data_IF_934044429385
#
_entry.id   IF_934044429385
#
_cell.length_a   1.000
_cell.length_b   1.000
_cell.length_c   1.000
_cell.angle_alpha   90.00
_cell.angle_beta   90.00
_cell.angle_gamma   90.00
#
_symmetry.space_group_name_H-M   'P 1'
#
loop_
_entity.id
_entity.type
_entity.pdbx_description
1 polymer ?
#
# COMPACT_ATOMS: atom_id res chain seq x y z
N UNK A 1 -53.73 53.94 48.88
CA UNK A 1 -52.75 54.96 50.01
C UNK A 1 -52.06 53.60 51.29
N UNK A 2 -50.57 54.29 51.23
CA UNK A 2 -49.92 53.44 52.08
C UNK A 2 -50.18 53.02 53.18
N UNK A 3 -50.01 51.83 54.04
CA UNK A 3 -49.25 51.37 55.20
C UNK A 3 -49.38 50.06 55.65
N UNK A 4 -48.13 49.84 55.58
CA UNK A 4 -47.36 48.16 56.63
C UNK A 4 -47.68 48.62 58.12
N UNK A 5 -47.81 48.25 59.26
CA UNK A 5 -47.23 46.50 59.12
C UNK A 5 -48.12 45.64 59.99
N UNK A 6 -47.41 44.48 60.18
CA UNK A 6 -46.33 44.01 61.06
C UNK A 6 -46.12 42.17 61.34
N UNK A 7 -45.08 41.56 60.99
CA UNK A 7 -44.64 40.72 61.17
C UNK A 7 -45.29 39.49 62.18
N UNK A 8 -45.04 38.18 61.48
CA UNK A 8 -45.11 36.78 62.47
C UNK A 8 -44.86 35.88 61.02
N UNK A 9 -43.84 34.97 61.20
CA UNK A 9 -43.37 33.79 61.00
C UNK A 9 -43.68 32.79 61.83
N UNK A 10 -44.09 31.57 61.44
CA UNK A 10 -43.35 30.40 62.01
C UNK A 10 -42.64 29.42 60.87
N UNK A 11 -42.24 28.39 61.28
CA UNK A 11 -41.19 27.26 60.58
C UNK A 11 -41.86 26.36 59.93
N UNK A 12 -41.53 25.34 58.89
CA UNK A 12 -41.40 24.42 58.17
C UNK A 12 -42.15 23.45 57.12
N UNK A 13 -40.80 23.03 56.24
CA UNK A 13 -40.98 21.91 55.68
C UNK A 13 -40.16 22.55 54.37
N UNK A 14 -38.58 21.61 54.89
CA UNK A 14 -38.05 21.63 53.62
C UNK A 14 -38.40 20.29 52.59
N UNK A 15 -38.86 20.82 51.58
CA UNK A 15 -39.51 19.37 50.57
C UNK A 15 -38.17 19.11 50.26
N UNK A 16 -37.52 18.26 50.38
CA UNK A 16 -36.42 17.38 49.88
C UNK A 16 -37.03 16.66 48.81
N UNK A 17 -35.97 17.40 47.13
CA UNK A 17 -36.62 17.18 45.87
C UNK A 17 -35.74 15.65 45.75
N UNK A 18 -36.83 14.67 45.06
CA UNK A 18 -36.37 13.88 44.86
C UNK A 18 -35.19 13.36 44.33
N UNK A 19 -34.14 12.50 45.15
CA UNK A 19 -32.49 12.13 44.64
C UNK A 19 -32.44 11.97 43.30
N UNK A 20 -31.50 12.75 42.60
CA UNK A 20 -31.19 12.37 41.39
C UNK A 20 -30.35 11.07 41.57
N UNK A 21 -31.27 10.07 40.56
CA UNK A 21 -30.47 8.99 40.40
C UNK A 21 -29.18 9.18 39.55
N UNK A 22 -27.95 8.84 40.20
CA UNK A 22 -26.88 9.21 39.49
C UNK A 22 -26.68 8.14 38.37
N UNK A 23 -26.57 8.86 36.64
CA UNK A 23 -26.36 8.56 35.73
C UNK A 23 -25.08 8.16 35.52
N UNK A 24 -25.32 6.36 35.21
CA UNK A 24 -23.91 5.85 35.03
C UNK A 24 -22.66 6.79 34.19
N UNK A 25 -21.71 7.31 34.78
CA UNK A 25 -20.64 8.08 33.58
C UNK A 25 -20.59 7.37 32.41
N UNK A 26 -21.26 7.34 31.56
CA UNK A 26 -20.96 6.55 29.95
C UNK A 26 -20.05 6.49 29.57
N UNK A 27 -19.02 5.37 29.54
CA UNK A 27 -17.80 5.92 29.24
C UNK A 27 -17.45 6.77 28.42
N UNK A 28 -16.48 7.09 28.14
CA UNK A 28 -16.41 8.43 26.94
C UNK A 28 -15.87 7.52 26.05
N UNK A 29 -16.84 7.74 24.60
CA UNK A 29 -17.03 7.69 23.16
C UNK A 29 -15.32 6.93 22.80
N UNK A 30 -14.60 8.15 22.81
CA UNK A 30 -12.74 7.17 22.63
C UNK A 30 -12.21 6.37 23.24
N UNK A 31 -12.73 6.08 25.00
CA UNK A 31 -12.63 4.75 25.44
C UNK A 31 -13.04 3.44 25.05
N UNK A 32 -14.40 4.02 24.71
CA UNK A 32 -15.09 2.10 23.92
C UNK A 32 -14.27 2.22 22.30
N UNK A 33 -14.04 3.48 21.79
CA UNK A 33 -13.22 3.00 20.69
C UNK A 33 -11.59 2.32 20.54
N UNK A 34 -11.29 2.99 21.69
CA UNK A 34 -10.03 2.34 22.09
C UNK A 34 -9.92 0.75 22.19
N UNK A 35 -10.22 0.81 22.96
CA UNK A 35 -10.84 -0.92 23.74
C UNK A 35 -10.91 -1.51 22.92
N UNK A 36 -11.96 -1.76 21.71
CA UNK A 36 -12.50 -1.96 20.36
C UNK A 36 -11.13 -2.28 19.63
N UNK A 37 -10.55 -1.38 19.10
CA UNK A 37 -9.09 -1.23 18.71
C UNK A 37 -8.06 -2.48 19.32
N UNK A 38 -7.57 -2.05 20.33
CA UNK A 38 -6.57 -3.25 21.01
C UNK A 38 -7.33 -4.37 20.95
N UNK A 39 -8.90 -4.26 21.61
CA UNK A 39 -9.59 -5.90 21.23
C UNK A 39 -9.54 -6.53 19.60
N UNK A 40 -9.16 -5.94 18.94
CA UNK A 40 -9.41 -6.26 17.35
C UNK A 40 -7.99 -6.53 16.57
N UNK A 41 -6.72 -5.50 17.62
CA UNK A 41 -5.41 -6.34 17.29
C UNK A 41 -5.27 -7.34 17.89
N UNK A 42 -5.20 -8.06 19.54
CA UNK A 42 -5.49 -9.18 20.29
C UNK A 42 -5.79 -10.20 19.45
N UNK A 43 -7.26 -10.15 19.10
CA UNK A 43 -7.57 -11.19 18.02
C UNK A 43 -6.77 -11.05 16.68
N UNK A 44 -6.36 -10.67 15.85
CA UNK A 44 -5.83 -10.69 14.96
C UNK A 44 -4.47 -10.95 14.78
N UNK A 45 -3.48 -11.07 16.64
CA UNK A 45 -2.48 -11.64 16.91
C UNK A 45 -2.59 -12.66 17.57
N UNK A 46 -3.59 -13.33 17.87
CA UNK A 46 -3.88 -14.37 18.08
C UNK A 46 -4.26 -15.02 16.97
N UNK A 47 -5.29 -14.77 15.34
CA UNK A 47 -5.08 -15.61 14.75
C UNK A 47 -3.57 -15.96 14.03
N UNK A 48 -2.78 -14.87 14.17
CA UNK A 48 -1.29 -15.22 13.50
C UNK A 48 -0.60 -16.19 14.13
N UNK A 49 -0.19 -16.20 15.54
CA UNK A 49 -0.06 -16.96 16.44
C UNK A 49 -0.39 -18.25 16.38
N UNK A 50 -1.98 -18.54 16.27
CA UNK A 50 -2.37 -19.76 16.36
C UNK A 50 -2.22 -20.53 14.94
N UNK A 51 -2.04 -19.52 13.75
CA UNK A 51 -1.45 -20.32 12.14
C UNK A 51 0.08 -20.82 12.71
N UNK A 52 0.64 -19.94 12.94
CA UNK A 52 2.38 -20.34 13.17
C UNK A 52 2.47 -21.35 14.06
N UNK A 53 1.70 -21.24 15.38
CA UNK A 53 1.75 -22.73 16.34
C UNK A 53 0.75 -24.30 15.69
N UNK A 54 -0.28 -23.89 15.07
CA UNK A 54 -0.39 -24.90 13.90
C UNK A 54 0.56 -25.45 13.13
N UNK A 55 0.88 -24.76 12.30
CA UNK A 55 2.27 -25.32 11.36
C UNK A 55 3.55 -25.86 11.85
N UNK A 56 3.56 -25.57 13.12
CA UNK A 56 4.97 -25.62 13.63
C UNK A 56 4.53 -27.09 14.61
N UNK A 57 3.26 -27.85 14.93
CA UNK A 57 2.78 -28.74 15.08
C UNK A 57 2.33 -29.74 14.10
N UNK A 58 2.14 -29.25 13.23
CA UNK A 58 2.12 -30.01 12.01
C UNK A 58 2.97 -30.47 11.36
N UNK A 59 4.56 -30.32 11.55
CA UNK A 59 6.12 -30.44 11.49
C UNK A 59 6.25 -31.31 12.68
N UNK A 60 6.15 -31.19 14.21
CA UNK A 60 6.71 -31.49 14.57
C UNK A 60 5.72 -32.96 15.27
N UNK A 61 4.40 -33.11 14.53
CA UNK A 61 3.56 -34.36 14.21
C UNK A 61 3.83 -35.05 13.12
N UNK A 62 4.69 -34.69 12.31
CA UNK A 62 5.18 -35.36 10.94
C UNK A 62 3.97 -35.47 10.14
N UNK A 63 3.24 -34.65 10.02
CA UNK A 63 2.21 -34.31 9.17
C UNK A 63 2.56 -33.69 7.50
N UNK A 64 3.69 -32.94 7.90
CA UNK A 64 4.21 -31.71 7.03
C UNK A 64 5.63 -32.19 6.90
N UNK A 65 6.73 -32.78 5.96
CA UNK A 65 7.93 -32.33 5.97
C UNK A 65 8.57 -31.30 6.25
N UNK A 66 9.13 -30.79 7.08
CA UNK A 66 10.19 -29.67 7.09
C UNK A 66 10.90 -29.49 5.80
N UNK A 67 11.27 -30.25 5.41
CA UNK A 67 11.96 -30.23 4.20
C UNK A 67 11.53 -28.90 2.81
N UNK A 68 9.87 -30.03 2.76
CA UNK A 68 9.11 -29.26 1.51
C UNK A 68 8.64 -27.92 1.95
N UNK A 69 7.90 -27.62 3.34
CA UNK A 69 7.20 -26.59 3.85
C UNK A 69 8.33 -25.67 4.40
N UNK A 70 9.07 -26.17 5.06
CA UNK A 70 10.00 -25.11 5.95
C UNK A 70 9.30 -25.08 7.55
N UNK A 71 10.10 -24.46 8.45
CA UNK A 71 9.09 -24.52 9.98
C UNK A 71 8.97 -23.23 10.25
N UNK A 72 7.95 -22.66 11.17
CA UNK A 72 8.29 -21.45 11.96
C UNK A 72 9.84 -21.12 12.55
N UNK A 73 10.24 -22.05 13.36
CA UNK A 73 11.30 -22.24 14.04
C UNK A 73 12.39 -21.80 13.31
N UNK A 74 12.70 -22.61 12.64
CA UNK A 74 13.48 -22.79 11.22
C UNK A 74 13.78 -21.33 10.61
N UNK A 75 12.53 -20.81 10.07
CA UNK A 75 12.41 -19.01 9.41
C UNK A 75 12.95 -18.23 10.18
N UNK A 76 12.61 -18.28 12.08
CA UNK A 76 13.05 -17.16 12.87
C UNK A 76 14.17 -17.39 13.39
N UNK A 77 15.08 -18.68 13.01
CA UNK A 77 16.76 -18.63 13.45
C UNK A 77 17.44 -18.25 11.68
N UNK A 78 16.96 -18.40 10.54
CA UNK A 78 17.43 -17.99 9.75
C UNK A 78 17.59 -16.24 9.29
N UNK A 79 16.72 -16.07 9.73
CA UNK A 79 16.00 -14.61 10.39
C UNK A 79 17.12 -13.72 11.25
N UNK A 80 17.25 -14.26 12.12
CA UNK A 80 18.26 -14.37 13.14
C UNK A 80 19.78 -14.34 12.91
N UNK A 81 20.22 -15.45 12.39
CA UNK A 81 21.58 -15.61 11.70
C UNK A 81 22.06 -14.85 10.67
N UNK A 82 20.72 -14.43 9.67
CA UNK A 82 21.37 -13.20 8.72
C UNK A 82 21.33 -11.62 9.30
N UNK A 83 20.58 -11.43 10.40
CA UNK A 83 20.92 -10.06 10.98
C UNK A 83 21.90 -10.15 11.69
N UNK A 84 22.63 -11.01 12.85
CA UNK A 84 23.50 -10.90 13.77
C UNK A 84 24.89 -11.54 12.84
N UNK A 85 24.65 -12.73 11.90
CA UNK A 85 26.39 -13.32 11.54
C UNK A 85 26.42 -12.73 10.05
N UNK A 86 24.96 -12.29 9.53
CA UNK A 86 25.02 -11.81 7.89
C UNK A 86 24.36 -13.29 7.19
N UNK A 87 24.79 -12.66 5.81
CA UNK A 87 24.54 -13.95 4.50
C UNK A 87 25.60 -14.35 4.16
N UNK A 88 25.14 -15.53 3.20
CA UNK A 88 26.26 -15.89 2.29
C UNK A 88 26.82 -15.00 0.88
N UNK A 89 25.70 -13.85 0.72
CA UNK A 89 25.73 -12.83 0.35
C UNK A 89 26.48 -11.26 0.73
N UNK A 90 26.87 -11.54 1.58
CA UNK A 90 27.21 -9.74 2.55
C UNK A 90 26.28 -9.72 3.36
N UNK A 91 26.10 -8.48 3.81
CA UNK A 91 25.20 -7.80 4.75
C UNK A 91 23.68 -8.13 4.48
N UNK A 92 22.71 -8.49 5.70
CA UNK A 92 21.63 -8.27 5.22
C UNK A 92 20.79 -7.02 4.61
N UNK A 93 21.71 -6.09 5.27
CA UNK A 93 21.40 -4.69 5.06
C UNK A 93 21.39 -4.57 3.38
N UNK A 94 22.71 -4.56 2.95
CA UNK A 94 22.88 -4.14 1.84
C UNK A 94 22.27 -4.94 0.45
N UNK A 95 21.67 -6.21 1.12
CA UNK A 95 21.16 -7.18 0.13
C UNK A 95 19.41 -6.13 0.02
N UNK A 96 18.99 -5.80 1.26
CA UNK A 96 17.38 -4.90 1.60
C UNK A 96 17.89 -3.76 0.68
N UNK A 97 19.11 -3.00 0.88
CA UNK A 97 18.94 -1.41 0.55
C UNK A 97 19.34 -1.94 -1.84
N UNK A 98 20.14 -2.88 -1.82
CA UNK A 98 19.81 -2.92 -3.11
C UNK A 98 18.21 -3.39 -3.71
N UNK A 99 17.82 -4.49 -2.95
CA UNK A 99 16.01 -4.23 -3.80
C UNK A 99 15.58 -3.65 -3.63
N UNK A 100 15.80 -2.34 -2.48
CA UNK A 100 14.92 -1.35 -2.40
C UNK A 100 15.23 0.26 -3.23
N UNK A 101 16.41 0.05 -3.67
CA UNK A 101 16.95 0.79 -4.51
C UNK A 101 16.45 0.58 -6.11
N UNK A 102 16.59 -0.80 -6.72
CA UNK A 102 16.02 -1.07 -7.89
C UNK A 102 14.57 -1.06 -8.23
N UNK A 103 13.77 -1.37 -6.91
CA UNK A 103 12.15 -0.82 -6.94
C UNK A 103 11.90 0.48 -6.87
N UNK A 104 12.71 1.04 -6.04
CA UNK A 104 12.50 2.83 -5.98
C UNK A 104 12.47 3.76 -7.30
N UNK A 105 13.46 3.24 -7.84
CA UNK A 105 14.08 3.70 -9.10
C UNK A 105 12.94 3.13 -10.19
N UNK A 106 12.75 2.16 -10.36
CA UNK A 106 11.54 1.69 -11.08
C UNK A 106 10.56 1.99 -10.79
N UNK A 107 9.81 2.24 -9.81
CA UNK A 107 8.99 2.78 -9.42
C UNK A 107 8.54 3.96 -9.57
N UNK A 108 9.64 5.20 -9.49
CA UNK A 108 10.06 6.64 -9.92
C UNK A 108 9.92 6.63 -11.67
N UNK A 109 10.42 5.76 -12.10
CA UNK A 109 10.62 6.51 -13.60
C UNK A 109 9.38 5.82 -14.28
N UNK A 110 9.11 4.60 -13.97
CA UNK A 110 7.89 4.43 -14.11
C UNK A 110 6.43 4.63 -13.86
N UNK A 111 6.07 5.50 -12.75
CA UNK A 111 5.23 6.13 -12.82
C UNK A 111 5.35 7.79 -13.18
N UNK A 112 6.37 8.20 -13.35
CA UNK A 112 6.43 9.35 -13.86
C UNK A 112 6.18 9.06 -15.48
N UNK A 113 6.57 8.19 -16.33
CA UNK A 113 6.37 7.44 -17.55
C UNK A 113 4.75 7.50 -17.91
N UNK A 114 4.11 6.58 -16.91
CA UNK A 114 2.93 5.95 -17.01
C UNK A 114 1.80 7.57 -17.18
N UNK A 115 2.22 8.27 -16.22
CA UNK A 115 1.29 9.47 -15.72
C UNK A 115 1.52 10.38 -17.41
N UNK A 116 3.01 10.65 -17.58
CA UNK A 116 3.00 11.53 -18.92
C UNK A 116 2.33 10.71 -19.78
N UNK A 117 2.77 9.60 -20.44
CA UNK A 117 1.78 9.19 -21.35
C UNK A 117 0.41 8.94 -21.40
N UNK A 118 -0.37 8.40 -20.04
CA UNK A 118 -1.26 8.20 -19.76
C UNK A 118 -2.36 9.25 -19.90
N UNK A 119 -1.67 10.52 -19.43
CA UNK A 119 -2.67 11.72 -19.71
C UNK A 119 -2.72 12.00 -21.12
N UNK A 120 -1.63 11.90 -22.10
CA UNK A 120 -1.28 12.58 -22.88
C UNK A 120 -2.34 11.89 -24.13
N UNK A 121 -1.49 10.25 -23.68
CA UNK A 121 -3.17 9.52 -24.79
C UNK A 121 -4.30 9.64 -24.29
N UNK A 122 -4.48 10.05 -23.12
CA UNK A 122 -6.21 9.81 -22.75
C UNK A 122 -6.62 11.34 -23.05
N UNK A 123 -6.01 12.55 -23.72
CA UNK A 123 -6.17 13.44 -23.61
C UNK A 123 -6.52 13.81 -25.45
N UNK A 124 -5.77 13.17 -25.95
CA UNK A 124 -5.84 13.32 -27.61
C UNK A 124 -6.44 12.65 -28.25
N UNK A 125 -7.68 12.41 -28.93
CA UNK A 125 -8.41 11.28 -29.12
C UNK A 125 -7.57 10.73 -30.28
N UNK A 126 -6.92 11.37 -31.62
CA UNK A 126 -5.79 10.78 -32.49
C UNK A 126 -4.81 9.84 -31.36
N UNK A 127 -4.48 10.45 -30.86
CA UNK A 127 -2.91 9.22 -30.25
C UNK A 127 -3.50 8.35 -29.91
N UNK A 128 -4.91 8.54 -28.99
CA UNK A 128 -5.48 7.15 -28.35
C UNK A 128 -5.84 6.26 -29.35
N UNK A 129 -6.61 6.66 -30.72
CA UNK A 129 -7.16 5.67 -31.97
C UNK A 129 -5.80 5.03 -32.51
N UNK A 130 -4.54 6.28 -32.54
CA UNK A 130 -3.57 5.39 -33.06
C UNK A 130 -2.42 4.29 -32.26
N UNK A 131 -2.32 3.94 -31.32
CA UNK A 131 -1.92 3.32 -29.97
C UNK A 131 -2.45 2.66 -29.70
N UNK A 132 -4.17 2.86 -29.55
CA UNK A 132 -5.29 1.62 -29.02
C UNK A 132 -4.34 0.18 -29.56
N UNK A 133 -4.37 -0.10 -30.43
CA UNK A 133 -3.66 -1.61 -30.64
C UNK A 133 -2.14 -2.11 -30.86
N UNK A 134 -1.25 0.00 -30.04
CA UNK A 134 0.00 -1.36 -29.95
C UNK A 134 -0.20 -1.46 -28.34
N UNK A 135 -1.08 -0.60 -27.47
CA UNK A 135 -1.59 -0.97 -25.84
C UNK A 135 -1.82 -2.25 -25.74
N UNK A 136 -2.71 -2.68 -26.81
CA UNK A 136 -3.38 -3.47 -26.40
C UNK A 136 -2.39 -5.07 -26.99
N UNK A 137 -1.56 -5.20 -27.64
CA UNK A 137 -1.08 -6.44 -28.15
C UNK A 137 0.75 -5.77 -26.78
N UNK A 138 0.86 -4.69 -26.13
CA UNK A 138 1.75 -4.50 -25.03
C UNK A 138 0.97 -5.19 -23.72
N UNK A 139 0.06 -5.08 -23.37
CA UNK A 139 -0.79 -5.62 -22.35
C UNK A 139 -0.70 -7.08 -22.34
N UNK A 140 -1.46 -7.84 -23.78
CA UNK A 140 -1.00 -9.16 -23.68
C UNK A 140 -0.16 -9.92 -23.47
N UNK A 141 1.26 -9.27 -23.57
CA UNK A 141 2.47 -9.68 -22.96
C UNK A 141 3.16 -10.20 -22.03
N UNK A 142 3.29 -11.74 -21.47
CA UNK A 142 3.82 -11.99 -20.16
C UNK A 142 5.22 -11.05 -19.78
N UNK A 143 4.94 -9.72 -19.02
CA UNK A 143 6.05 -8.82 -18.85
C UNK A 143 7.08 -9.65 -17.41
N UNK A 144 6.61 -10.89 -16.97
CA UNK A 144 7.60 -11.12 -16.37
C UNK A 144 8.87 -11.91 -17.19
N UNK A 145 8.84 -12.31 -18.24
CA UNK A 145 9.23 -13.15 -18.86
C UNK A 145 10.23 -12.40 -19.39
N UNK A 146 9.77 -11.14 -19.79
CA UNK A 146 11.58 -9.95 -20.09
C UNK A 146 12.23 -10.00 -19.24
N UNK A 147 11.88 -10.13 -18.29
CA UNK A 147 13.41 -10.26 -17.04
C UNK A 147 14.31 -11.31 -17.69
N UNK A 148 14.31 -12.11 -18.18
CA UNK A 148 15.35 -12.64 -18.62
C UNK A 148 16.06 -12.27 -19.98
N UNK A 149 15.47 -11.39 -21.19
CA UNK A 149 15.76 -10.94 -21.98
C UNK A 149 16.61 -9.54 -21.55
N UNK A 150 16.22 -9.00 -20.51
CA UNK A 150 16.52 -7.49 -20.17
C UNK A 150 18.20 -8.11 -19.47
N UNK A 151 17.97 -9.07 -18.78
CA UNK A 151 19.27 -9.97 -18.27
C UNK A 151 20.16 -10.31 -19.03
N UNK A 152 19.82 -10.27 -20.10
CA UNK A 152 20.92 -10.94 -21.60
C UNK A 152 21.35 -9.40 -21.96
N UNK A 153 20.13 -8.96 -22.35
CA UNK A 153 20.67 -7.54 -22.95
C UNK A 153 21.25 -6.39 -22.28
N UNK A 154 21.19 -6.24 -21.02
CA UNK A 154 21.66 -5.31 -19.98
C UNK A 154 22.93 -5.68 -18.83
N UNK A 155 22.83 -7.07 -19.13
CA UNK A 155 23.35 -7.82 -18.17
C UNK A 155 23.27 -7.74 -16.71
N UNK A 156 24.37 -8.43 -15.49
CA UNK A 156 23.84 -8.68 -14.34
C UNK A 156 23.53 -7.44 -13.23
N UNK A 157 23.96 -6.35 -13.61
CA UNK A 157 23.71 -4.78 -12.90
C UNK A 157 22.15 -4.78 -12.89
N UNK A 158 22.02 -3.32 -11.78
CA UNK A 158 21.00 -3.02 -11.80
C UNK A 158 19.97 -2.51 -12.58
N UNK A 159 20.43 -2.29 -14.05
CA UNK A 159 19.78 -1.59 -15.15
C UNK A 159 18.86 -2.64 -15.38
N UNK A 160 18.92 -3.72 -15.37
CA UNK A 160 18.17 -5.15 -16.01
C UNK A 160 16.88 -5.25 -15.09
N UNK A 161 17.00 -4.66 -13.95
CA UNK A 161 15.72 -5.16 -12.41
C UNK A 161 14.99 -4.01 -12.88
N UNK A 162 15.43 -2.62 -12.72
CA UNK A 162 15.28 -1.58 -13.06
C UNK A 162 14.42 -1.46 -14.04
N UNK A 163 14.94 -1.83 -15.15
CA UNK A 163 13.76 -1.63 -16.49
C UNK A 163 12.87 -2.80 -16.23
N UNK A 164 12.99 -3.96 -15.81
CA UNK A 164 11.54 -4.89 -15.75
C UNK A 164 10.80 -3.82 -14.88
N UNK A 165 10.89 -3.83 -13.42
CA UNK A 165 10.38 -2.80 -12.45
C UNK A 165 9.64 -1.70 -13.43
N UNK A 166 9.96 -0.75 -14.16
CA UNK A 166 9.52 0.28 -14.58
C UNK A 166 8.34 -0.18 -15.78
N UNK A 167 8.76 -1.15 -16.50
CA UNK A 167 7.87 -1.81 -17.41
C UNK A 167 6.40 -2.51 -16.51
N UNK A 168 6.42 -2.93 -15.49
CA UNK A 168 5.44 -3.41 -14.64
C UNK A 168 4.75 -2.25 -14.50
N UNK A 169 5.54 -1.28 -13.81
CA UNK A 169 4.94 0.02 -12.74
C UNK A 169 4.31 0.79 -14.01
N UNK A 170 5.02 1.01 -15.11
CA UNK A 170 4.93 1.92 -16.12
C UNK A 170 2.94 1.40 -16.68
N UNK A 171 3.09 0.20 -16.96
CA UNK A 171 1.26 -0.16 -17.58
C UNK A 171 0.30 0.32 -16.49
N UNK A 172 0.87 0.29 -15.40
CA UNK A 172 -0.33 -0.35 -13.82
C UNK A 172 -1.02 1.59 -13.78
N UNK A 173 0.23 2.17 -13.74
CA UNK A 173 -0.16 3.54 -13.66
C UNK A 173 -0.41 4.72 -15.05
N UNK A 174 -0.19 4.44 -15.81
CA UNK A 174 -0.45 4.48 -17.59
C UNK A 174 -2.27 4.42 -17.37
N UNK A 175 -2.63 2.82 -16.91
CA UNK A 175 -3.96 2.75 -17.70
C UNK A 175 -4.64 3.73 -16.40
N UNK A 176 -4.56 3.94 -14.98
CA UNK A 176 -5.47 4.73 -14.06
C UNK A 176 -4.91 6.00 -14.76
N UNK A 177 -4.00 7.16 -15.44
CA UNK A 177 -3.73 8.03 -15.75
C UNK A 177 -4.71 8.37 -16.98
N UNK A 178 -4.83 7.30 -17.78
CA UNK A 178 -5.50 7.27 -19.05
C UNK A 178 -6.87 7.37 -18.84
N UNK A 179 -7.59 6.38 -17.96
CA UNK A 179 -8.92 6.59 -17.60
C UNK A 179 -9.18 7.84 -16.34
N UNK A 180 -8.71 8.05 -15.79
CA UNK A 180 -8.35 9.47 -15.05
C UNK A 180 -8.60 10.71 -15.78
N UNK A 181 -7.87 10.65 -17.08
CA UNK A 181 -8.07 12.29 -18.00
C UNK A 181 -9.19 11.72 -18.73
N UNK A 182 -10.22 10.66 -18.57
CA UNK A 182 -11.29 10.31 -20.07
C UNK A 182 -12.50 10.69 -18.94
N UNK A 183 -12.19 10.53 -17.70
CA UNK A 183 -13.60 10.59 -17.07
C UNK A 183 -13.86 12.17 -16.00
N UNK A 184 -12.98 13.02 -16.50
CA UNK A 184 -12.62 14.32 -16.53
C UNK A 184 -13.95 14.74 -17.24
N UNK A 185 -14.82 15.51 -16.26
CA UNK A 185 -16.74 16.01 -16.83
C UNK A 185 -16.44 16.86 -18.01
N UNK A 186 -16.39 16.56 -18.99
CA UNK A 186 -16.59 17.48 -20.22
C UNK A 186 -17.03 18.93 -20.04
N UNK A 187 -18.14 19.29 -19.21
CA UNK A 187 -18.47 20.02 -18.85
C UNK A 187 -17.28 21.57 -18.23
N UNK A 188 -16.37 20.79 -16.88
CA UNK A 188 -15.90 21.48 -16.52
C UNK A 188 -14.87 21.75 -17.75
N UNK A 189 -14.29 21.12 -18.45
CA UNK A 189 -13.85 21.65 -19.58
C UNK A 189 -13.94 22.33 -20.43
N UNK A 190 -15.51 21.91 -20.67
CA UNK A 190 -15.89 23.25 -22.16
C UNK A 190 -16.17 24.51 -21.02
N UNK A 191 -16.25 24.81 -20.06
CA UNK A 191 -16.41 25.93 -19.12
C UNK A 191 -14.77 26.62 -19.18
N UNK A 192 -14.22 25.87 -18.86
CA UNK A 192 -12.68 26.33 -18.61
C UNK A 192 -12.33 27.12 -19.85
N UNK A 193 -12.69 26.25 -21.21
CA UNK A 193 -12.31 27.01 -22.55
C UNK A 193 -13.14 28.23 -22.95
N UNK A 194 -14.60 28.08 -22.52
CA UNK A 194 -14.85 29.51 -22.36
C UNK A 194 -14.65 30.88 -21.80
N UNK A 195 -14.03 30.16 -20.78
CA UNK A 195 -13.56 31.40 -19.98
C UNK A 195 -11.64 31.59 -20.34
N UNK A 196 -11.74 31.27 -21.83
CA UNK A 196 -10.14 31.63 -22.79
C UNK A 196 -9.07 30.79 -21.95
N UNK A 197 -9.18 30.00 -21.27
CA UNK A 197 -8.15 28.92 -20.91
C UNK A 197 -7.87 27.69 -21.87
N UNK A 198 -6.26 28.18 -22.20
CA UNK A 198 -5.72 27.08 -23.22
C UNK A 198 -5.83 25.82 -22.78
N UNK A 199 -5.00 24.81 -24.11
CA UNK A 199 -5.02 23.44 -23.88
C UNK A 199 -4.25 22.96 -22.63
N UNK A 200 -3.14 23.69 -22.13
CA UNK A 200 -2.25 23.72 -21.33
C UNK A 200 -2.83 23.71 -20.42
N UNK A 201 -3.59 25.05 -20.02
CA UNK A 201 -3.60 25.87 -18.55
C UNK A 201 -5.23 24.43 -18.08
N UNK A 202 -5.96 24.17 -19.19
CA UNK A 202 -6.93 23.06 -19.32
C UNK A 202 -6.49 21.86 -18.32
N UNK A 203 -5.32 21.44 -18.64
CA UNK A 203 -4.83 20.21 -18.23
C UNK A 203 -3.91 20.38 -17.50
N UNK A 204 -3.35 21.22 -16.87
CA UNK A 204 -2.88 21.51 -15.45
C UNK A 204 -3.73 22.09 -14.40
N UNK A 205 -4.78 22.62 -15.16
CA UNK A 205 -5.64 23.00 -13.88
C UNK A 205 -6.98 22.62 -14.23
N UNK A 206 -7.28 21.63 -14.44
CA UNK A 206 -8.76 20.91 -14.67
C UNK A 206 -8.06 19.27 -14.78
N UNK A 207 -7.47 18.89 -15.83
CA UNK A 207 -7.53 17.23 -15.69
C UNK A 207 -6.46 16.58 -14.88
N UNK A 208 -5.40 17.52 -14.84
CA UNK A 208 -4.73 16.71 -13.74
C UNK A 208 -4.58 16.86 -12.37
N UNK A 209 -5.18 17.58 -11.95
CA UNK A 209 -6.32 17.61 -10.32
C UNK A 209 -7.08 16.94 -10.51
N UNK A 210 -8.33 16.52 -11.49
CA UNK A 210 -9.19 15.90 -11.23
C UNK A 210 -8.38 14.37 -11.57
N UNK A 211 -7.40 13.76 -12.35
CA UNK A 211 -7.13 12.61 -12.71
C UNK A 211 -6.00 12.12 -11.44
N UNK A 212 -5.93 13.20 -10.58
CA UNK A 212 -4.56 12.91 -9.48
C UNK A 212 -5.29 12.06 -7.99
N UNK A 213 -6.52 11.99 -8.07
CA UNK A 213 -7.44 10.80 -6.99
C UNK A 213 -6.94 9.46 -7.52
N UNK A 214 -7.31 8.79 -9.34
CA UNK A 214 -7.37 7.99 -10.27
C UNK A 214 -5.55 7.04 -9.88
N UNK A 215 -4.31 8.58 -10.04
CA UNK A 215 -3.26 8.31 -10.28
C UNK A 215 -2.51 7.54 -8.96
N UNK A 216 -3.22 8.64 -7.75
CA UNK A 216 -2.53 8.05 -6.22
C UNK A 216 -2.72 6.91 -5.94
N UNK A 217 -4.49 6.56 -6.38
CA UNK A 217 -4.93 5.16 -5.92
C UNK A 217 -4.26 4.23 -6.62
N UNK A 218 -3.68 4.30 -8.29
CA UNK A 218 -2.59 3.28 -8.62
C UNK A 218 -1.15 3.42 -8.07
N UNK A 219 -1.04 4.35 -7.31
CA UNK A 219 0.42 4.06 -6.59
C UNK A 219 0.94 3.29 -6.20
N UNK A 220 -0.01 2.78 -4.89
CA UNK A 220 -0.41 1.82 -4.10
C UNK A 220 0.30 0.27 -4.48
N UNK A 221 -0.51 0.31 -5.74
CA UNK A 221 -0.57 -1.46 -6.22
C UNK A 221 0.62 -1.23 -7.38
N UNK A 222 1.44 -0.21 -7.80
CA UNK A 222 2.20 0.32 -8.47
C UNK A 222 3.66 0.15 -7.89
N UNK A 223 4.08 0.11 -6.60
CA UNK A 223 5.04 0.29 -6.06
C UNK A 223 5.00 -1.51 -5.41
N UNK A 224 3.96 -2.14 -4.90
CA UNK A 224 4.21 -3.89 -5.02
C UNK A 224 4.63 -4.17 -6.02
N UNK A 225 4.10 -3.86 -7.29
CA UNK A 225 4.59 -4.43 -9.02
C UNK A 225 6.20 -4.04 -9.26
N UNK A 226 6.75 -2.91 -8.76
CA UNK A 226 7.94 -2.23 -8.71
C UNK A 226 9.09 -3.03 -7.76
N UNK A 227 8.39 -3.87 -6.74
CA UNK A 227 9.15 -4.55 -6.02
C UNK A 227 9.06 -5.73 -6.52
N UNK A 228 8.09 -6.20 -6.59
CA UNK A 228 8.08 -7.20 -7.55
C UNK A 228 8.99 -7.97 -9.05
N UNK A 229 8.97 -6.85 -9.95
CA UNK A 229 9.67 -6.36 -11.07
C UNK A 229 11.65 -6.21 -10.61
N UNK A 230 12.03 -5.68 -9.58
CA UNK A 230 13.44 -5.90 -8.97
C UNK A 230 13.44 -7.44 -8.50
N UNK A 231 12.58 -8.18 -7.81
CA UNK A 231 12.76 -9.37 -7.18
C UNK A 231 12.74 -10.28 -7.73
N UNK A 232 12.32 -10.65 -9.01
CA UNK A 232 12.03 -11.60 -10.11
C UNK A 232 13.26 -11.47 -11.20
N UNK A 233 13.84 -9.61 -11.33
CA UNK A 233 15.04 -9.73 -12.61
C UNK A 233 16.14 -10.44 -11.37
N UNK A 234 16.20 -10.10 -9.67
CA UNK A 234 17.43 -10.62 -9.01
C UNK A 234 17.27 -12.17 -9.31
N UNK A 235 15.98 -12.61 -9.05
CA UNK A 235 16.35 -14.59 -9.05
C UNK A 235 16.86 -14.66 -10.66
N UNK A 236 16.10 -14.06 -11.87
CA UNK A 236 16.78 -14.37 -12.81
C UNK A 236 18.15 -14.09 -13.56
N UNK A 237 18.74 -12.98 -12.29
CA UNK A 237 20.57 -12.45 -12.79
C UNK A 237 20.69 -11.22 -11.39
N UNK A 238 21.21 -11.31 -10.75
CA UNK A 238 22.15 -10.60 -9.89
C UNK A 238 23.04 -11.02 -8.67
N UNK A 239 23.95 -9.72 -8.90
CA UNK A 239 25.21 -10.14 -7.74
C UNK A 239 24.63 -10.05 -6.44
N UNK A 240 23.39 -9.10 -6.60
CA UNK A 240 23.01 -8.69 -5.02
C UNK A 240 21.78 -8.97 -4.78
N UNK A 241 21.31 -8.81 -3.67
CA UNK A 241 19.79 -8.07 -3.79
C UNK A 241 18.92 -9.76 -2.78
N UNK A 242 17.52 -9.41 -2.45
CA UNK A 242 16.98 -10.39 -1.94
C UNK A 242 16.74 -11.36 -2.51
N UNK A 243 16.48 -11.16 -4.00
CA UNK A 243 15.75 -12.27 -4.91
C UNK A 243 16.82 -13.31 -5.30
N UNK A 244 17.95 -12.74 -5.00
CA UNK A 244 19.53 -13.34 -4.95
C UNK A 244 19.05 -14.78 -3.76
N UNK A 245 19.12 -14.10 -2.67
CA UNK A 245 19.63 -14.78 -1.55
C UNK A 245 18.00 -15.82 -1.48
N UNK A 246 16.92 -15.55 -1.78
CA UNK A 246 15.64 -16.46 -2.18
C UNK A 246 15.96 -17.44 -2.83
N UNK A 247 16.74 -17.41 -3.94
CA UNK A 247 17.44 -18.35 -5.04
C UNK A 247 18.30 -18.69 -4.95
N UNK A 248 18.85 -18.72 -3.82
CA UNK A 248 20.49 -19.06 -3.20
C UNK A 248 19.83 -20.41 -2.24
N UNK A 249 18.78 -19.91 -1.56
CA UNK A 249 18.45 -20.78 -0.43
C UNK A 249 17.12 -21.72 -1.41
N UNK A 250 16.93 -21.34 -2.33
CA UNK A 250 16.45 -22.45 -3.23
C UNK A 250 17.04 -23.03 -3.92
N UNK A 251 18.01 -23.00 -4.39
CA UNK A 251 19.23 -24.23 -5.11
C UNK A 251 19.95 -24.48 -3.88
N UNK A 252 19.95 -24.80 -2.47
CA UNK A 252 20.71 -24.91 -1.47
C UNK A 252 19.66 -26.06 -1.17
N UNK A 253 18.04 -26.00 -1.28
CA UNK A 253 16.73 -27.16 -1.26
C UNK A 253 16.77 -26.46 0.66
N UNK A 254 17.10 -25.37 0.73
CA UNK A 254 16.80 -24.43 2.20
C UNK A 254 15.27 -23.79 2.43
N UNK A 255 14.30 -24.82 2.38
CA UNK A 255 13.26 -24.03 2.41
C UNK A 255 13.01 -23.38 3.50
N UNK A 256 13.58 -23.01 4.51
CA UNK A 256 13.30 -22.06 5.96
C UNK A 256 14.07 -20.70 5.57
N UNK A 257 15.11 -20.85 4.59
CA UNK A 257 15.91 -19.65 3.93
C UNK A 257 15.13 -18.85 2.70
N UNK A 258 14.15 -19.67 1.94
CA UNK A 258 12.87 -18.92 1.21
C UNK A 258 11.99 -18.85 1.57
N UNK A 259 11.80 -18.94 2.76
CA UNK A 259 10.60 -18.18 3.93
C UNK A 259 11.02 -16.96 4.06
N UNK A 260 11.91 -17.60 5.41
CA UNK A 260 12.69 -16.11 5.50
C UNK A 260 12.99 -15.08 4.84
N UNK A 261 13.49 -14.65 3.37
CA UNK A 261 13.40 -14.21 2.62
C UNK A 261 12.16 -13.46 2.03
N UNK A 262 11.04 -14.32 2.07
CA UNK A 262 9.73 -14.14 1.47
C UNK A 262 9.03 -13.15 2.65
N UNK A 263 9.59 -14.01 4.07
CA UNK A 263 8.89 -12.66 5.23
C UNK A 263 9.24 -11.24 5.18
N UNK A 264 10.87 -11.49 4.77
CA UNK A 264 11.34 -10.23 4.78
C UNK A 264 11.00 -8.82 3.67
N UNK A 265 10.56 -9.85 2.51
CA UNK A 265 9.95 -8.59 1.64
C UNK A 265 8.99 -8.39 1.96
N UNK A 266 8.07 -9.36 2.92
CA UNK A 266 6.57 -9.21 3.25
C UNK A 266 6.67 -8.16 3.97
N UNK A 267 7.84 -7.98 4.76
CA UNK A 267 8.20 -6.75 6.19
C UNK A 267 8.45 -5.75 5.20
N UNK A 268 9.39 -5.72 3.95
CA UNK A 268 9.28 -4.18 3.30
C UNK A 268 8.19 -3.74 2.07
N UNK A 269 7.31 -5.08 1.77
CA UNK A 269 6.30 -4.48 1.56
C UNK A 269 5.32 -3.60 2.56
N UNK A 270 4.83 -4.45 3.48
CA UNK A 270 3.94 -3.78 4.05
C UNK A 270 4.89 -2.06 4.66
N UNK A 271 5.72 -2.17 5.04
CA UNK A 271 6.37 -1.01 5.21
C UNK A 271 6.39 0.15 4.63
N UNK A 272 6.72 -0.14 3.05
CA UNK A 272 6.55 0.81 1.76
C UNK A 272 5.00 1.43 1.67
N UNK A 273 3.62 0.55 2.13
CA UNK A 273 2.59 0.53 1.81
C UNK A 273 2.09 1.46 2.58
N UNK A 274 2.98 1.22 3.93
CA UNK A 274 2.45 2.17 5.18
C UNK A 274 2.92 3.78 5.13
N UNK A 275 4.40 3.87 4.12
CA UNK A 275 4.91 5.02 3.99
C UNK A 275 3.78 5.99 2.93
N UNK A 276 3.63 5.22 1.63
CA UNK A 276 2.93 5.65 0.84
C UNK A 276 1.80 5.83 1.02
N UNK A 277 0.79 5.48 1.84
CA UNK A 277 -0.38 5.54 2.82
C UNK A 277 -0.24 6.95 3.78
N UNK A 278 0.40 7.04 4.08
CA UNK A 278 1.34 8.40 5.00
C UNK A 278 1.20 9.57 4.10
N UNK A 279 2.01 9.42 2.90
CA UNK A 279 2.17 10.53 1.92
C UNK A 279 1.17 11.16 1.09
N UNK A 280 0.34 9.88 0.83
CA UNK A 280 -1.01 10.18 0.48
C UNK A 280 -2.08 10.92 1.03
N UNK A 281 -2.31 10.69 2.30
CA UNK A 281 -2.93 11.25 3.27
C UNK A 281 -2.42 12.64 3.36
N UNK A 282 -1.26 12.79 3.08
CA UNK A 282 -0.83 13.76 3.61
C UNK A 282 -0.73 15.07 2.56
N UNK A 283 -0.80 14.64 1.19
CA UNK A 283 -0.84 15.15 -0.33
C UNK A 283 -2.77 15.42 -0.29
N UNK A 284 -3.48 14.55 0.23
CA UNK A 284 -5.15 14.21 0.22
C UNK A 284 -5.46 15.37 0.91
N UNK A 285 -4.84 16.40 2.17
CA UNK A 285 -5.37 17.10 2.82
C UNK A 285 -6.23 18.10 2.78
N UNK A 286 -6.45 18.06 1.01
CA UNK A 286 -7.36 19.31 0.59
C UNK A 286 -8.54 18.84 0.14
N UNK A 287 -8.91 17.08 0.30
CA UNK A 287 -9.93 16.76 0.26
C UNK A 287 -10.99 16.63 1.22
N UNK A 288 -12.59 16.87 1.17
CA UNK A 288 -13.23 16.56 2.31
C UNK A 288 -13.31 15.33 2.35
N UNK A 289 -13.57 14.42 3.93
CA UNK A 289 -13.76 13.15 4.08
C UNK A 289 -14.42 12.80 3.38
N UNK A 290 -14.33 11.47 2.43
CA UNK A 290 -15.54 10.80 2.10
C UNK A 290 -16.37 10.14 3.06
N UNK A 291 -17.66 10.61 3.64
CA UNK A 291 -18.70 9.90 4.21
C UNK A 291 -18.76 9.01 3.49
N UNK A 292 -18.17 7.62 3.88
CA UNK A 292 -18.70 6.31 3.29
C UNK A 292 -20.17 6.40 4.15
N UNK A 293 -21.30 6.51 3.30
CA UNK A 293 -22.41 6.19 3.82
C UNK A 293 -22.97 4.96 4.27
N UNK A 294 -22.52 4.17 5.69
CA UNK A 294 -22.71 2.78 5.94
C UNK A 294 -23.19 2.16 7.07
N UNK A 295 -23.93 3.35 7.77
CA UNK A 295 -24.83 3.24 8.79
C UNK A 295 -26.40 2.82 8.91
N UNK A 296 -26.61 2.49 7.91
CA UNK A 296 -28.57 1.88 7.99
C UNK A 296 -28.16 0.36 7.18
N UNK A 297 -27.88 -0.47 8.18
CA UNK A 297 -28.24 -2.13 8.58
C UNK A 297 -29.84 -1.59 9.91
N UNK A 298 -30.99 -1.75 9.88
CA UNK A 298 -31.99 -1.86 10.74
C UNK A 298 -30.96 -3.35 11.17
#
# INVERSE_FOLDING_TARGET
MIDTPTRVQPDGAVASAPGAVPTPRAASPRRRANRRRLGLAGVRLAVVVALLAAWQLCVNAKIVDPFFWGEPRGVWADLQDWVTVGTSQGSLGDQILVTLEEAVLGFVIGSILGIVFGIALGRIHLLSEIFAPFLKAANSIPRIILGSIFTVAFGFGIQSKVVLAVVLVFFGVFFNAFQGAREVDRNLIANARLLGASRWRVTRDVVLPSAFTWILASLHISFGFALIGALVGEILGANQGLGLLIRSSQNNFDMNGVLAGMVLVAVIALTAESLITLLERRLLRWRPPQTHGGAAIE
#
